data_IF_584910097610
#
_entry.id   IF_584910097610
#
_cell.length_a   1.000
_cell.length_b   1.000
_cell.length_c   1.000
_cell.angle_alpha   90.00
_cell.angle_beta   90.00
_cell.angle_gamma   90.00
#
_symmetry.space_group_name_H-M   'P 1'
#
loop_
_entity.id
_entity.type
_entity.pdbx_description
1 polymer ?
#
# COMPACT_ATOMS: atom_id res chain seq x y z
N UNK A 1 -3.68 -27.03 11.31
CA UNK A 1 -2.71 -26.02 10.75
C UNK A 1 -3.00 -24.64 11.23
N UNK A 2 -2.02 -23.74 11.66
CA UNK A 2 -1.94 -22.67 12.24
C UNK A 2 -2.45 -21.73 11.41
N UNK A 3 -3.12 -20.34 11.96
CA UNK A 3 -3.80 -19.57 11.09
C UNK A 3 -2.32 -18.55 11.28
N UNK A 4 -2.38 -17.83 9.65
CA UNK A 4 -1.38 -16.83 9.85
C UNK A 4 -1.72 -15.44 10.38
N UNK A 5 -0.52 -14.82 10.74
CA UNK A 5 -1.11 -13.39 11.76
C UNK A 5 -2.40 -12.73 10.49
N UNK A 6 -2.61 -12.42 9.14
CA UNK A 6 -3.07 -11.45 8.49
C UNK A 6 -4.52 -12.41 8.73
N UNK A 7 -4.78 -13.65 9.28
CA UNK A 7 -6.27 -14.21 9.16
C UNK A 7 -6.22 -14.01 10.91
N UNK A 8 -6.17 -13.67 11.72
CA UNK A 8 -6.33 -13.27 12.82
C UNK A 8 -6.59 -11.63 13.11
N UNK A 9 -6.90 -11.06 11.68
CA UNK A 9 -7.62 -9.31 12.17
C UNK A 9 -8.94 -9.71 11.58
N UNK A 10 -10.17 -9.17 12.36
CA UNK A 10 -11.54 -8.97 12.14
C UNK A 10 -11.64 -7.89 10.78
N UNK A 11 -11.66 -8.58 9.63
CA UNK A 11 -11.96 -7.55 8.20
C UNK A 11 -13.25 -7.14 8.51
N UNK A 12 -14.27 -7.54 9.45
CA UNK A 12 -15.50 -6.88 8.87
C UNK A 12 -15.75 -5.58 10.17
N UNK A 13 -14.63 -5.17 10.87
CA UNK A 13 -13.99 -4.35 11.41
C UNK A 13 -13.22 -3.09 11.02
N UNK A 14 -12.55 -3.29 9.95
CA UNK A 14 -11.36 -2.92 9.77
C UNK A 14 -11.75 -1.30 8.83
N UNK A 15 -10.91 0.02 9.20
CA UNK A 15 -11.19 0.73 8.10
C UNK A 15 -9.74 1.06 7.42
N UNK A 16 -9.96 1.67 6.24
CA UNK A 16 -8.74 2.32 5.30
C UNK A 16 -7.82 2.65 6.36
N UNK A 17 -6.56 2.58 6.05
CA UNK A 17 -5.73 2.89 6.63
C UNK A 17 -4.47 2.20 6.69
N UNK A 18 -3.71 2.62 7.84
CA UNK A 18 -2.09 1.89 7.71
C UNK A 18 -2.07 1.36 9.09
N UNK A 19 -1.68 -0.23 9.39
CA UNK A 19 -1.10 -1.05 10.21
C UNK A 19 0.00 -1.75 10.11
N UNK A 20 0.14 -1.61 11.19
CA UNK A 20 1.44 -2.57 11.63
C UNK A 20 0.90 -4.22 11.88
N UNK A 21 1.25 -5.00 10.34
CA UNK A 21 0.94 -6.13 10.49
C UNK A 21 1.52 -7.18 11.58
N UNK A 22 2.93 -7.42 10.92
CA UNK A 22 3.97 -8.40 11.67
C UNK A 22 5.38 -7.84 11.33
N UNK A 23 5.96 -7.90 12.77
CA UNK A 23 7.09 -7.39 12.42
C UNK A 23 8.03 -9.24 12.32
N UNK A 24 8.95 -9.73 11.73
CA UNK A 24 9.77 -10.04 11.80
C UNK A 24 11.33 -10.02 11.82
N UNK A 25 11.92 -9.66 13.22
CA UNK A 25 13.16 -9.18 13.38
C UNK A 25 12.85 -7.93 13.37
N UNK A 26 13.63 -7.18 12.60
CA UNK A 26 13.53 -5.87 12.51
C UNK A 26 13.12 -5.31 10.96
N UNK A 27 12.41 -6.41 10.80
CA UNK A 27 11.57 -5.84 9.08
C UNK A 27 10.25 -6.05 9.53
N UNK A 28 9.54 -4.75 9.23
CA UNK A 28 8.00 -4.67 9.57
C UNK A 28 7.24 -4.31 8.01
N UNK A 29 6.48 -5.42 8.12
CA UNK A 29 5.39 -5.53 7.38
C UNK A 29 3.81 -4.65 7.63
N UNK A 30 3.29 -3.58 6.83
CA UNK A 30 2.62 -2.48 7.12
C UNK A 30 1.31 -3.03 5.72
N UNK A 31 -0.27 -3.32 6.23
CA UNK A 31 -0.76 -3.36 5.75
C UNK A 31 -1.41 -1.79 5.22
N UNK A 32 -1.30 -2.00 3.76
CA UNK A 32 -2.10 -0.56 3.08
C UNK A 32 -3.22 -0.84 2.85
N UNK A 33 -4.05 -0.15 3.93
CA UNK A 33 -5.42 -0.83 3.31
C UNK A 33 -6.06 0.50 2.87
N UNK A 34 -6.10 0.54 1.74
CA UNK A 34 -6.60 1.41 0.42
C UNK A 34 -8.50 1.44 0.57
N UNK A 35 -9.41 0.28 0.75
CA UNK A 35 -10.53 -0.02 0.38
C UNK A 35 -11.32 -1.07 2.20
N UNK A 36 -12.51 -0.39 2.62
CA UNK A 36 -13.00 -1.02 3.75
C UNK A 36 -13.00 -2.93 2.89
N UNK A 37 -12.55 -3.98 3.99
CA UNK A 37 -12.79 -4.89 3.54
C UNK A 37 -14.66 -5.36 3.44
N UNK A 38 -14.32 -6.28 2.06
CA UNK A 38 -15.97 -6.90 2.00
C UNK A 38 -16.91 -5.95 1.80
N UNK A 39 -17.15 -4.52 1.30
CA UNK A 39 -17.89 -3.54 1.03
C UNK A 39 -18.36 -3.57 -0.61
N UNK A 40 -17.90 -4.09 -1.29
CA UNK A 40 -18.07 -4.40 -2.56
C UNK A 40 -17.11 -3.44 -3.58
N UNK A 41 -16.57 -2.53 -2.94
CA UNK A 41 -15.58 -1.37 -3.61
C UNK A 41 -13.87 -1.91 -3.55
N UNK A 42 -13.55 -2.34 -4.30
CA UNK A 42 -12.64 -3.11 -4.49
C UNK A 42 -11.58 -2.26 -5.86
N UNK A 43 -10.16 -2.48 -5.84
CA UNK A 43 -9.12 -2.06 -6.87
C UNK A 43 -9.69 -3.22 -8.21
N UNK A 44 -9.94 -1.90 -9.43
CA UNK A 44 -9.65 -3.01 -10.75
C UNK A 44 -8.11 -3.65 -10.49
N UNK A 45 -7.80 -4.83 -11.20
CA UNK A 45 -6.57 -5.21 -11.72
C UNK A 45 -5.55 -4.76 -12.20
N UNK A 46 -6.60 -3.69 -12.98
CA UNK A 46 -5.49 -2.40 -13.69
C UNK A 46 -4.92 -1.39 -13.01
N UNK A 47 -5.75 -0.52 -12.21
CA UNK A 47 -5.05 -0.04 -11.13
C UNK A 47 -4.31 -0.54 -10.37
N UNK A 48 -4.90 -1.20 -9.59
CA UNK A 48 -4.04 -2.12 -8.79
C UNK A 48 -2.63 -2.66 -9.35
N UNK A 49 -2.42 -3.13 -10.56
CA UNK A 49 -0.82 -3.18 -11.43
C UNK A 49 -0.79 -1.76 -11.62
N UNK A 50 -1.06 -0.75 -12.07
CA UNK A 50 -0.32 0.38 -11.92
C UNK A 50 0.18 0.86 -10.90
N UNK A 51 -0.55 1.28 -9.38
CA UNK A 51 -0.28 1.36 -8.40
C UNK A 51 0.82 0.52 -8.02
N UNK A 52 1.21 -0.60 -7.90
CA UNK A 52 2.41 -1.37 -7.61
C UNK A 52 3.10 -0.79 -8.17
N UNK A 53 3.35 -0.82 -9.85
CA UNK A 53 4.71 -0.64 -10.57
C UNK A 53 5.51 1.27 -9.90
N UNK A 54 4.05 1.75 -9.81
CA UNK A 54 4.55 3.32 -9.49
C UNK A 54 4.96 3.45 -8.07
N UNK A 55 4.03 2.88 -6.89
CA UNK A 55 4.50 2.96 -5.45
C UNK A 55 5.93 2.18 -5.56
N UNK A 56 6.09 1.25 -5.86
CA UNK A 56 7.05 0.09 -5.98
C UNK A 56 8.62 1.39 -6.36
N UNK A 57 8.50 1.66 -7.48
CA UNK A 57 9.38 2.76 -8.38
C UNK A 57 9.67 4.15 -7.26
N UNK A 58 8.70 4.72 -6.90
CA UNK A 58 8.63 5.97 -6.04
C UNK A 58 9.66 5.55 -5.01
N UNK A 59 8.76 4.65 -4.20
CA UNK A 59 9.53 3.82 -2.49
C UNK A 59 10.93 3.67 -2.45
N UNK A 60 11.52 3.18 -3.55
CA UNK A 60 12.65 2.69 -3.68
C UNK A 60 13.63 3.47 -4.73
N UNK A 61 13.29 4.66 -4.67
CA UNK A 61 13.83 5.90 -5.12
C UNK A 61 13.58 7.47 -3.98
N UNK A 62 13.01 7.18 -3.28
CA UNK A 62 12.65 8.75 -2.21
C UNK A 62 13.89 8.85 -1.19
N UNK A 63 13.69 9.54 -0.26
CA UNK A 63 14.27 9.79 0.78
C UNK A 63 14.60 8.34 1.55
N UNK A 64 13.77 7.92 1.87
CA UNK A 64 13.72 6.34 2.72
C UNK A 64 13.57 5.51 2.06
N UNK A 65 14.35 5.36 0.55
CA UNK A 65 14.57 3.97 -0.13
C UNK A 65 15.63 2.79 0.76
N UNK A 66 16.33 3.28 1.63
CA UNK A 66 17.21 2.48 1.77
C UNK A 66 16.53 1.21 3.09
N UNK A 67 15.56 2.19 3.92
CA UNK A 67 14.22 1.44 4.48
C UNK A 67 13.40 0.68 3.60
N UNK A 68 13.05 0.81 2.90
CA UNK A 68 11.60 0.05 1.79
C UNK A 68 12.92 -1.25 1.19
N UNK A 69 12.60 -2.70 1.43
CA UNK A 69 12.06 -3.78 1.37
C UNK A 69 11.74 -4.21 -0.12
N UNK A 70 9.98 -3.89 0.33
CA UNK A 70 9.45 -4.58 -0.63
C UNK A 70 7.75 -3.77 -0.70
N UNK A 71 7.15 -3.65 -1.64
CA UNK A 71 5.71 -3.51 -2.19
C UNK A 71 5.02 -4.79 -2.92
N UNK A 72 4.00 -5.08 -2.59
CA UNK A 72 3.05 -5.87 -3.35
C UNK A 72 1.79 -5.83 -2.68
N UNK A 73 1.11 -6.29 -3.69
CA UNK A 73 -0.43 -6.16 -4.09
C UNK A 73 -1.00 -7.61 -2.77
N UNK A 74 -1.96 -7.15 -2.31
CA UNK A 74 -2.95 -8.00 -1.49
C UNK A 74 -4.17 -8.55 -2.87
N UNK A 75 -4.13 -9.99 -2.74
CA UNK A 75 -4.68 -10.69 -3.57
C UNK A 75 -6.12 -10.40 -3.52
N UNK A 76 -6.79 -9.85 -2.49
CA UNK A 76 -8.53 -9.17 -1.96
C UNK A 76 -8.68 -7.98 -2.53
N UNK A 77 -7.44 -7.32 -3.88
CA UNK A 77 -7.45 -6.17 -4.02
C UNK A 77 -7.92 -5.11 -2.99
N UNK A 78 -7.74 -4.78 -1.61
CA UNK A 78 -8.03 -3.86 -0.88
C UNK A 78 -7.17 -3.38 -0.71
N UNK A 79 -5.97 -3.39 -0.97
CA UNK A 79 -4.77 -2.79 -1.08
C UNK A 79 -3.26 -3.65 -0.90
N UNK A 80 -2.20 -2.67 -0.21
CA UNK A 80 -1.02 -3.39 -0.30
C UNK A 80 -0.33 -4.35 0.80
N UNK A 81 0.92 -4.74 0.42
CA UNK A 81 1.67 -4.98 1.92
C UNK A 81 2.46 -4.01 1.58
N UNK A 82 3.45 -3.67 2.65
CA UNK A 82 4.75 -2.45 2.31
C UNK A 82 5.65 -2.70 3.50
N UNK A 83 6.72 -3.52 3.35
CA UNK A 83 8.10 -3.74 3.98
C UNK A 83 8.95 -2.83 4.45
N UNK A 84 9.75 -2.95 5.39
CA UNK A 84 10.08 -1.72 5.72
C UNK A 84 11.28 -2.23 7.01
N UNK A 85 12.21 -1.69 7.19
CA UNK A 85 13.45 -1.92 8.31
C UNK A 85 14.06 -0.40 8.53
N UNK A 86 14.10 -0.36 9.76
CA UNK A 86 14.98 0.81 10.00
C UNK A 86 14.36 2.27 10.22
N UNK A 87 12.77 2.16 9.53
CA UNK A 87 12.03 3.55 9.27
C UNK A 87 11.36 3.58 10.66
N UNK A 88 10.98 4.47 11.11
CA UNK A 88 9.98 4.89 11.89
C UNK A 88 8.55 4.92 11.89
N UNK A 89 7.45 4.73 12.86
CA UNK A 89 6.03 4.80 11.92
C UNK A 89 5.84 6.55 12.05
N UNK A 90 6.17 7.34 11.63
CA UNK A 90 6.38 8.78 11.35
C UNK A 90 7.18 8.70 9.81
N UNK A 91 8.08 7.73 9.62
CA UNK A 91 8.76 7.97 8.51
C UNK A 91 8.01 7.03 7.84
N UNK A 92 7.32 5.86 8.23
CA UNK A 92 6.67 5.17 7.03
C UNK A 92 5.40 6.00 6.40
N UNK A 93 4.93 6.60 7.71
CA UNK A 93 3.70 7.60 7.05
C UNK A 93 4.28 8.68 6.36
N UNK A 94 4.86 9.29 6.03
CA UNK A 94 5.34 10.32 5.25
C UNK A 94 5.85 9.46 4.02
N UNK A 95 6.37 8.22 3.81
CA UNK A 95 6.98 7.73 2.77
C UNK A 95 5.56 7.71 1.83
N UNK A 96 4.79 7.04 2.61
CA UNK A 96 3.21 6.20 2.30
C UNK A 96 2.40 7.76 1.37
N UNK A 97 2.42 9.22 2.54
CA UNK A 97 2.15 10.59 2.06
C UNK A 97 2.98 10.51 0.41
N UNK A 98 3.55 10.70 0.43
CA UNK A 98 5.03 10.88 -0.90
C UNK A 98 4.31 10.06 -1.86
N UNK A 99 4.36 8.93 -1.51
CA UNK A 99 4.23 7.94 -2.83
C UNK A 99 2.41 8.13 -3.04
N UNK A 100 1.98 8.27 -2.51
CA UNK A 100 0.96 8.40 -3.54
C UNK A 100 -0.06 9.78 -3.35
N UNK A 101 0.90 10.96 -3.02
CA UNK A 101 0.75 12.22 -4.15
C UNK A 101 1.57 12.07 -5.48
N UNK A 102 2.54 11.55 -5.46
CA UNK A 102 3.23 11.20 -6.56
C UNK A 102 2.02 10.32 -7.59
N UNK A 103 1.50 9.56 -6.97
CA UNK A 103 0.39 8.29 -7.62
C UNK A 103 -0.39 9.40 -8.45
N UNK A 104 -0.77 10.33 -7.31
CA UNK A 104 -2.33 10.76 -8.09
C UNK A 104 -2.43 11.86 -8.93
N UNK A 105 -0.64 12.36 -8.96
CA UNK A 105 -0.69 13.54 -10.30
C UNK A 105 0.43 12.70 -11.31
N UNK A 106 0.98 11.50 -11.29
CA UNK A 106 1.57 10.89 -12.26
C UNK A 106 0.62 10.78 -13.38
N UNK A 107 1.71 11.39 -14.84
CA UNK A 107 0.97 11.27 -16.13
C UNK A 107 1.96 10.77 -17.22
N UNK A 108 3.18 10.39 -17.05
CA UNK A 108 4.09 9.53 -17.48
C UNK A 108 3.93 8.41 -17.86
N UNK A 109 5.09 7.60 -18.68
CA UNK A 109 5.04 6.13 -19.00
C UNK A 109 5.38 5.25 -18.04
N UNK A 110 4.16 4.55 -17.73
CA UNK A 110 4.77 3.71 -15.95
C UNK A 110 5.92 2.42 -16.38
N UNK A 111 6.63 3.02 -15.26
CA UNK A 111 7.98 2.02 -15.35
C UNK A 111 7.67 0.64 -15.21
N UNK A 112 8.25 0.03 -16.06
CA UNK A 112 8.15 -1.66 -15.43
C UNK A 112 6.95 -2.67 -17.14
N UNK A 113 6.29 -1.47 -17.32
CA UNK A 113 4.96 -2.15 -18.43
C UNK A 113 5.77 -1.76 -19.96
N UNK A 114 6.90 -2.97 -20.10
CA UNK A 114 6.94 -3.63 -21.30
C UNK A 114 7.02 -4.88 -21.28
N UNK A 115 6.77 -5.68 -21.95
CA UNK A 115 6.73 -6.84 -22.74
C UNK A 115 7.89 -7.84 -21.92
N UNK A 116 9.46 -7.26 -22.32
CA UNK A 116 10.66 -7.49 -21.36
C UNK A 116 10.51 -7.43 -19.50
N UNK A 117 9.69 -6.51 -18.86
CA UNK A 117 10.07 -6.10 -17.80
C UNK A 117 8.78 -6.84 -17.02
N UNK A 118 7.75 -7.05 -17.37
CA UNK A 118 6.24 -7.42 -16.28
C UNK A 118 5.50 -9.01 -17.59
N UNK A 119 5.58 -9.89 -16.72
CA UNK A 119 4.25 -10.85 -17.33
C UNK A 119 3.51 -10.46 -17.70
N UNK A 120 2.09 -9.42 -17.40
CA UNK A 120 1.28 -9.12 -18.18
C UNK A 120 1.15 -7.51 -18.43
N UNK A 121 1.83 -6.85 -19.22
CA UNK A 121 2.38 -5.81 -19.14
C UNK A 121 1.20 -4.68 -19.73
N UNK A 122 0.27 -5.25 -20.23
CA UNK A 122 -0.96 -4.77 -20.90
C UNK A 122 -2.24 -4.12 -20.00
N UNK A 123 -2.37 -5.12 -19.00
CA UNK A 123 -3.34 -5.01 -18.09
C UNK A 123 -2.89 -3.85 -16.91
N UNK A 124 -2.62 -1.93 -17.51
CA UNK A 124 -2.53 -1.08 -16.49
C UNK A 124 -3.85 -0.45 -16.65
N UNK A 125 -3.67 0.49 -15.82
CA UNK A 125 -5.36 1.83 -15.62
C UNK A 125 -3.96 2.84 -15.11
N UNK A 126 -3.99 3.74 -15.67
CA UNK A 126 -2.89 5.07 -14.91
C UNK A 126 -4.19 5.81 -14.54
N UNK A 127 -5.23 6.18 -15.26
CA UNK A 127 -6.21 6.75 -14.67
C UNK A 127 -7.00 6.40 -12.93
N UNK A 128 -7.60 5.23 -13.35
CA UNK A 128 -7.87 4.51 -12.06
C UNK A 128 -6.88 4.48 -11.01
N UNK A 129 -5.63 4.08 -11.27
CA UNK A 129 -4.55 4.41 -10.36
C UNK A 129 -4.29 6.14 -9.88
N UNK A 130 -4.45 7.09 -10.45
CA UNK A 130 -4.83 8.02 -10.47
C UNK A 130 -5.72 8.54 -9.51
N UNK A 131 -7.21 8.23 -9.53
CA UNK A 131 -8.39 8.33 -9.20
C UNK A 131 -8.01 8.03 -7.48
N UNK A 132 -7.90 6.75 -7.45
CA UNK A 132 -7.46 5.89 -6.10
C UNK A 132 -6.25 6.23 -5.36
N UNK A 133 -5.35 6.31 -6.06
CA UNK A 133 -4.20 7.64 -5.03
C UNK A 133 -4.84 8.41 -4.77
N UNK A 134 -5.55 9.30 -5.28
CA UNK A 134 -6.31 10.75 -4.53
C UNK A 134 -6.92 10.28 -3.14
N UNK A 135 -7.99 9.47 -3.58
CA UNK A 135 -8.64 9.40 -3.01
C UNK A 135 -8.02 8.31 -1.26
N UNK A 136 -6.91 7.57 -1.83
CA UNK A 136 -6.41 6.65 -0.58
C UNK A 136 -5.58 8.20 0.23
N UNK A 137 -5.11 9.01 -0.66
CA UNK A 137 -4.27 10.25 0.14
C UNK A 137 -4.79 10.78 1.54
N UNK A 138 -6.24 11.27 1.03
CA UNK A 138 -6.81 11.95 1.86
C UNK A 138 -7.06 11.11 3.24
N UNK A 139 -7.40 10.09 2.98
CA UNK A 139 -7.00 8.88 4.81
C UNK A 139 -6.06 8.74 5.09
N UNK A 140 -4.81 9.25 4.37
CA UNK A 140 -3.12 9.31 4.78
C UNK A 140 -2.80 10.63 5.63
N UNK A 141 -3.96 11.74 4.78
CA UNK A 141 -3.52 12.94 5.53
C UNK A 141 -4.07 13.50 6.87
N UNK A 142 -5.26 12.04 7.14
CA UNK A 142 -5.74 12.28 8.22
C UNK A 142 -4.86 11.55 9.60
N UNK A 143 -4.15 10.51 8.89
CA UNK A 143 -3.57 9.24 10.20
C UNK A 143 -2.43 10.38 10.93
N UNK A 144 -2.26 9.96 12.08
CA UNK A 144 -0.96 10.01 13.07
C UNK A 144 0.04 8.36 13.10
N UNK A 145 1.08 8.73 13.64
CA UNK A 145 2.02 7.63 13.63
C UNK A 145 1.63 6.78 14.57
N UNK A 146 0.36 7.46 15.41
CA UNK A 146 -0.72 6.61 16.86
C UNK A 146 -1.48 6.03 16.46
N UNK A 147 -1.55 6.28 15.03
CA UNK A 147 -3.47 5.02 14.29
C UNK A 147 -2.70 4.10 13.71
N UNK A 148 -1.37 3.85 14.11
CA UNK A 148 -1.00 2.65 12.97
C UNK A 148 -0.56 1.57 13.73
N UNK A 149 -1.93 1.18 14.20
CA UNK A 149 -1.69 -0.06 15.22
C UNK A 149 -3.38 -0.73 14.79
N UNK A 150 -3.25 -2.05 15.09
CA UNK A 150 -4.84 -3.06 15.39
C UNK A 150 -5.53 -2.61 16.46
N UNK A 151 -4.95 -2.62 17.42
CA UNK A 151 -5.32 -2.44 18.72
C UNK A 151 -6.29 -1.27 19.16
N UNK A 152 -6.34 -0.76 18.04
CA UNK A 152 -7.59 0.53 17.57
C UNK A 152 -8.57 0.25 17.45
N UNK A 153 -8.87 -1.00 17.26
CA UNK A 153 -10.15 -1.59 16.15
C UNK A 153 -10.57 -2.64 17.27
N UNK A 154 -9.97 -2.99 18.02
CA UNK A 154 -10.26 -4.16 19.34
C UNK A 154 -10.75 -3.51 20.51
N UNK A 155 -11.00 -1.79 20.49
CA UNK A 155 -11.79 -1.32 21.34
C UNK A 155 -13.19 -1.48 21.28
#
# INVERSE_FOLDING_TARGET
MERIASFTVDHTKLKRGVYLSRQDGDVMTWDVGMKEPNKGDYLSTGALHTIEHLFATYARNCAYKDGVIYVGPMGCRTGFYFLTRGLTDAEVLDCLVQSFDFMASFDGAIPGASAEECGNYLDQDLKGCNAEAAAYLKVLRGLTAADMRYSYYLE
#
